data_IF_575137706261
#
_entry.id   IF_575137706261
#
_cell.length_a   1.000
_cell.length_b   1.000
_cell.length_c   1.000
_cell.angle_alpha   90.00
_cell.angle_beta   90.00
_cell.angle_gamma   90.00
#
_symmetry.space_group_name_H-M   'P 1'
#
loop_
_entity.id
_entity.type
_entity.pdbx_description
1 polymer ?
#
# COMPACT_ATOMS: atom_id res chain seq x y z
N UNK A 1 -7.20 -0.55 0.37
CA UNK A 1 -8.20 -1.18 0.31
C UNK A 1 -8.05 -1.84 -1.16
N UNK A 2 -9.14 -2.88 -1.28
CA UNK A 2 -9.18 -3.85 -3.10
C UNK A 2 -9.93 -3.04 -3.53
N UNK A 3 -9.58 -2.06 -4.62
CA UNK A 3 -10.07 -1.56 -6.26
C UNK A 3 -10.72 -2.81 -6.66
N UNK A 4 -12.06 -2.83 -6.77
CA UNK A 4 -12.67 -4.22 -7.70
C UNK A 4 -13.47 -3.43 -9.02
N UNK A 5 -13.23 -4.46 -9.81
CA UNK A 5 -13.59 -4.11 -11.40
C UNK A 5 -14.10 -5.70 -11.73
N UNK A 6 -15.67 -5.63 -12.23
CA UNK A 6 -16.36 -6.54 -12.38
C UNK A 6 -16.62 -6.17 -14.04
N UNK A 7 -15.84 -6.97 -14.48
CA UNK A 7 -16.49 -6.93 -16.26
C UNK A 7 -17.43 -8.05 -16.56
N UNK A 8 -18.32 -8.16 -17.41
CA UNK A 8 -19.48 -8.77 -17.53
C UNK A 8 -20.38 -8.34 -18.87
N UNK A 9 -20.99 -9.08 -19.53
CA UNK A 9 -21.40 -9.30 -20.49
C UNK A 9 -23.32 -9.10 -20.29
N UNK A 10 -23.72 -7.65 -20.94
CA UNK A 10 -25.29 -7.38 -19.96
C UNK A 10 -26.06 -8.43 -20.81
N UNK A 11 -26.23 -8.86 -21.45
CA UNK A 11 -27.26 -10.11 -22.63
C UNK A 11 -27.57 -11.32 -21.44
N UNK A 12 -26.65 -11.70 -20.70
CA UNK A 12 -26.60 -13.28 -20.35
C UNK A 12 -26.67 -13.00 -18.58
N UNK A 13 -25.69 -12.05 -18.23
CA UNK A 13 -25.81 -11.48 -16.87
C UNK A 13 -25.92 -10.46 -15.78
N UNK A 14 -26.22 -9.45 -16.68
CA UNK A 14 -27.14 -8.44 -16.05
C UNK A 14 -28.15 -8.56 -14.39
N UNK A 15 -28.68 -9.88 -14.53
CA UNK A 15 -29.49 -10.12 -13.05
C UNK A 15 -28.91 -10.62 -12.29
N UNK A 16 -26.91 -11.09 -12.23
CA UNK A 16 -26.55 -11.49 -11.32
C UNK A 16 -25.89 -10.05 -11.20
N UNK A 17 -25.25 -9.82 -12.04
CA UNK A 17 -23.91 -8.48 -11.46
C UNK A 17 -24.21 -7.61 -10.71
N UNK A 18 -25.86 -7.13 -11.27
CA UNK A 18 -26.31 -6.15 -9.84
C UNK A 18 -26.83 -6.62 -8.64
N UNK A 19 -27.22 -8.10 -8.18
CA UNK A 19 -27.33 -8.94 -6.61
C UNK A 19 -25.56 -9.14 -6.16
N UNK A 20 -24.61 -9.13 -7.17
CA UNK A 20 -23.32 -9.26 -6.54
C UNK A 20 -23.20 -7.89 -6.26
N UNK A 21 -23.01 -6.93 -7.27
CA UNK A 21 -22.97 -5.45 -6.94
C UNK A 21 -23.50 -5.08 -5.34
N UNK A 22 -24.76 -5.13 -5.19
CA UNK A 22 -25.49 -5.08 -4.09
C UNK A 22 -24.97 -5.82 -2.84
N UNK A 23 -24.54 -6.91 -2.82
CA UNK A 23 -23.61 -7.77 -2.06
C UNK A 23 -22.04 -7.27 -1.20
N UNK A 24 -21.50 -6.83 -2.78
CA UNK A 24 -20.16 -6.92 -2.81
C UNK A 24 -20.10 -4.94 -1.94
N UNK A 25 -21.07 -3.81 -1.82
CA UNK A 25 -20.96 -2.95 -1.59
C UNK A 25 -21.47 -2.92 -0.05
N UNK A 26 -21.75 -3.97 0.81
CA UNK A 26 -21.91 -4.38 2.26
C UNK A 26 -20.65 -4.88 2.73
N UNK A 27 -19.65 -5.26 2.10
CA UNK A 27 -18.35 -5.33 2.37
C UNK A 27 -16.95 -4.53 1.95
N UNK A 28 -17.50 -3.78 1.10
CA UNK A 28 -16.25 -2.85 0.53
C UNK A 28 -16.74 -0.92 0.44
N UNK A 29 -16.22 -0.64 0.18
CA UNK A 29 -16.88 1.04 -0.20
C UNK A 29 -16.87 1.17 -1.38
N UNK A 30 -18.40 1.57 -1.84
CA UNK A 30 -19.23 1.77 -3.41
C UNK A 30 -17.95 2.59 -4.48
N UNK A 31 -16.83 3.21 -3.78
CA UNK A 31 -16.02 3.84 -4.27
C UNK A 31 -15.16 3.43 -4.95
N UNK A 32 -14.74 2.11 -4.30
CA UNK A 32 -13.84 0.90 -4.47
C UNK A 32 -14.38 -0.16 -6.09
N UNK A 33 -15.47 -0.17 -6.34
CA UNK A 33 -16.18 -0.99 -6.85
C UNK A 33 -16.40 -0.41 -8.28
N UNK A 34 -15.77 -0.94 -9.58
CA UNK A 34 -16.42 -0.58 -10.39
C UNK A 34 -17.10 -1.36 -11.23
N UNK A 35 -17.69 -0.77 -11.65
CA UNK A 35 -18.93 -1.79 -12.60
C UNK A 35 -19.52 -0.95 -13.94
N UNK A 36 -19.53 -1.44 -15.12
CA UNK A 36 -20.00 -0.75 -16.08
C UNK A 36 -19.67 0.75 -17.11
N UNK A 37 -19.90 1.13 -17.89
CA UNK A 37 -19.94 1.81 -18.65
C UNK A 37 -20.80 3.65 -18.07
N UNK A 38 -21.59 3.24 -16.88
CA UNK A 38 -22.72 4.50 -16.19
C UNK A 38 -21.52 4.90 -15.71
N UNK A 39 -20.08 4.73 -15.17
CA UNK A 39 -19.65 5.95 -14.50
C UNK A 39 -18.35 6.65 -15.35
N UNK A 40 -18.46 6.68 -16.39
CA UNK A 40 -17.89 7.12 -17.32
C UNK A 40 -18.23 8.88 -18.01
N UNK A 41 -17.96 9.88 -17.94
CA UNK A 41 -18.74 11.07 -18.30
C UNK A 41 -18.23 11.21 -19.70
N UNK A 42 -20.02 12.06 -20.06
CA UNK A 42 -20.33 12.72 -21.32
C UNK A 42 -18.68 13.51 -21.96
N UNK A 43 -17.86 12.87 -22.72
CA UNK A 43 -16.82 13.43 -23.92
C UNK A 43 -15.77 13.22 -22.99
N UNK A 44 -16.09 11.98 -22.24
CA UNK A 44 -14.73 11.00 -21.98
C UNK A 44 -14.41 10.07 -23.19
N UNK A 45 -12.83 9.37 -23.29
CA UNK A 45 -12.53 8.86 -24.38
C UNK A 45 -12.78 7.15 -23.23
N UNK A 46 -13.55 6.49 -23.97
CA UNK A 46 -14.04 5.43 -23.40
C UNK A 46 -13.22 4.29 -23.30
N UNK A 47 -11.90 4.49 -23.88
CA UNK A 47 -10.85 3.38 -23.99
C UNK A 47 -9.92 3.99 -22.83
N UNK A 48 -9.37 4.73 -22.85
CA UNK A 48 -8.60 5.65 -21.74
C UNK A 48 -9.52 5.21 -20.68
N UNK A 49 -10.64 5.37 -20.58
CA UNK A 49 -11.07 5.74 -19.23
C UNK A 49 -11.45 4.02 -18.61
N UNK A 50 -11.51 2.96 -19.68
CA UNK A 50 -11.66 1.76 -18.81
C UNK A 50 -10.07 1.39 -18.89
N UNK A 51 -8.98 1.65 -19.31
CA UNK A 51 -7.62 0.69 -19.83
C UNK A 51 -7.14 1.52 -18.26
N UNK A 52 -7.96 2.69 -17.85
CA UNK A 52 -7.50 3.71 -16.14
C UNK A 52 -8.42 2.87 -15.65
N UNK A 53 -9.06 2.62 -15.68
CA UNK A 53 -10.11 1.74 -14.62
C UNK A 53 -9.60 0.38 -13.94
N UNK A 54 -9.46 -0.56 -14.72
CA UNK A 54 -8.22 -1.85 -15.33
C UNK A 54 -6.68 -1.45 -14.11
N UNK A 55 -6.25 -0.56 -14.72
CA UNK A 55 -4.82 -0.09 -14.30
C UNK A 55 -5.06 -0.07 -12.30
N UNK A 56 -6.42 0.61 -12.37
CA UNK A 56 -5.78 1.19 -10.95
C UNK A 56 -6.94 -0.24 -9.77
N UNK A 57 -7.50 -0.80 -11.12
CA UNK A 57 -8.21 -2.24 -9.90
C UNK A 57 -6.81 -3.09 -9.71
N UNK A 58 -7.29 -3.57 -8.01
CA UNK A 58 -6.30 -4.67 -7.51
C UNK A 58 -6.83 -6.16 -7.86
N UNK A 59 -8.41 -6.46 -7.87
CA UNK A 59 -8.72 -7.72 -8.37
C UNK A 59 -10.24 -7.14 -9.61
N UNK A 60 -10.15 -7.92 -10.21
CA UNK A 60 -10.56 -8.08 -11.79
C UNK A 60 -11.58 -8.96 -11.50
N UNK A 61 -12.84 -9.39 -11.61
CA UNK A 61 -13.99 -10.18 -12.02
C UNK A 61 -14.76 -10.78 -13.36
N UNK A 62 -14.58 -11.34 -13.90
CA UNK A 62 -14.95 -11.94 -15.06
C UNK A 62 -16.01 -12.64 -14.83
N UNK A 63 -17.49 -12.12 -15.12
CA UNK A 63 -18.71 -12.63 -14.85
C UNK A 63 -18.66 -13.28 -16.09
N UNK A 64 -18.88 -14.80 -16.53
CA UNK A 64 -19.09 -15.74 -17.32
C UNK A 64 -20.95 -16.42 -17.20
N UNK A 65 -21.63 -15.84 -18.03
CA UNK A 65 -22.93 -16.10 -18.31
C UNK A 65 -22.89 -17.23 -19.39
N UNK A 66 -24.08 -17.81 -19.67
CA UNK A 66 -24.51 -19.41 -20.38
C UNK A 66 -24.08 -18.97 -21.92
N UNK A 67 -23.91 -17.72 -22.31
CA UNK A 67 -23.95 -17.18 -23.87
C UNK A 67 -22.87 -16.53 -23.72
N UNK A 68 -21.85 -16.20 -22.86
CA UNK A 68 -20.88 -15.57 -22.83
C UNK A 68 -19.53 -15.59 -24.01
N UNK A 69 -19.67 -16.87 -24.21
CA UNK A 69 -18.57 -17.66 -25.62
C UNK A 69 -19.53 -17.74 -26.60
N UNK A 70 -20.44 -17.63 -27.05
CA UNK A 70 -21.42 -17.73 -27.82
C UNK A 70 -21.84 -16.65 -28.33
N UNK A 71 -22.06 -15.47 -27.72
CA UNK A 71 -22.36 -14.13 -28.13
C UNK A 71 -21.67 -13.68 -29.38
N UNK A 72 -23.16 -13.52 -30.57
CA UNK A 72 -22.55 -13.22 -31.85
C UNK A 72 -23.09 -11.69 -31.59
N UNK A 73 -21.79 -11.10 -33.02
CA UNK A 73 -22.51 -9.60 -33.67
C UNK A 73 -23.92 -9.30 -34.48
N UNK A 74 -23.75 -8.59 -35.25
CA UNK A 74 -25.08 -8.65 -36.53
C UNK A 74 -24.14 -9.07 -37.81
N UNK A 75 -22.97 -9.89 -37.63
CA UNK A 75 -22.51 -10.20 -38.49
C UNK A 75 -22.27 -11.64 -38.24
N UNK A 76 -22.70 -12.30 -37.44
CA UNK A 76 -22.93 -13.71 -37.19
C UNK A 76 -21.48 -13.96 -36.34
N UNK A 77 -20.30 -13.71 -36.25
CA UNK A 77 -19.33 -14.24 -35.66
C UNK A 77 -19.30 -13.82 -34.21
N UNK A 78 -18.55 -14.60 -34.12
CA UNK A 78 -18.26 -14.62 -31.66
C UNK A 78 -17.65 -13.52 -31.71
N UNK A 79 -18.91 -12.69 -30.72
CA UNK A 79 -18.28 -11.34 -29.67
C UNK A 79 -16.51 -11.37 -29.80
N UNK A 80 -16.33 -12.35 -28.61
CA UNK A 80 -15.08 -12.66 -27.87
C UNK A 80 -13.43 -13.23 -29.01
N UNK A 81 -13.90 -13.08 -30.13
CA UNK A 81 -12.78 -13.32 -31.14
C UNK A 81 -12.75 -12.00 -32.11
N UNK A 82 -13.47 -10.78 -31.76
CA UNK A 82 -13.82 -9.76 -32.49
C UNK A 82 -12.33 -8.84 -31.43
N UNK A 83 -11.55 -8.01 -32.33
CA UNK A 83 -10.41 -7.20 -31.60
C UNK A 83 -11.32 -5.77 -30.87
N UNK A 84 -12.49 -5.54 -30.99
CA UNK A 84 -13.31 -4.68 -30.91
C UNK A 84 -13.75 -4.71 -29.63
N UNK A 85 -14.28 -6.14 -29.25
CA UNK A 85 -14.96 -6.23 -28.24
C UNK A 85 -14.63 -6.06 -26.38
N UNK A 86 -15.45 -5.06 -25.91
CA UNK A 86 -14.74 -4.28 -24.47
C UNK A 86 -14.77 -5.53 -23.30
N UNK A 87 -15.28 -6.85 -23.72
CA UNK A 87 -15.23 -7.56 -22.53
C UNK A 87 -13.65 -8.29 -22.49
N UNK A 88 -13.54 -8.79 -24.27
CA UNK A 88 -12.03 -9.17 -24.34
C UNK A 88 -11.40 -8.15 -23.96
N UNK A 89 -11.16 -6.80 -24.22
CA UNK A 89 -10.05 -6.11 -24.27
C UNK A 89 -9.82 -6.07 -22.73
N UNK A 90 -11.05 -5.41 -21.78
CA UNK A 90 -10.99 -5.42 -20.26
C UNK A 90 -10.14 -6.81 -20.10
N UNK A 91 -10.65 -8.18 -20.03
CA UNK A 91 -9.86 -9.20 -19.65
C UNK A 91 -8.61 -9.24 -19.94
N UNK A 92 -8.00 -9.05 -21.14
CA UNK A 92 -6.44 -8.83 -21.71
C UNK A 92 -5.85 -8.36 -21.33
N UNK A 93 -6.76 -6.68 -21.00
CA UNK A 93 -5.34 -6.17 -20.27
C UNK A 93 -5.50 -6.38 -18.64
N UNK A 94 -6.48 -6.85 -18.23
CA UNK A 94 -6.03 -7.27 -16.74
C UNK A 94 -5.32 -8.36 -16.20
N UNK A 95 -5.50 -9.46 -18.13
CA UNK A 95 -4.68 -10.35 -17.57
C UNK A 95 -2.85 -10.24 -18.05
N UNK A 96 -2.92 -9.45 -19.22
CA UNK A 96 -1.43 -8.41 -19.18
C UNK A 96 -0.74 -7.82 -17.72
N UNK A 97 -1.09 -7.50 -17.30
CA UNK A 97 -1.05 -6.30 -16.30
C UNK A 97 -0.95 -7.08 -14.87
N UNK A 98 -1.34 -8.27 -15.11
CA UNK A 98 -1.00 -9.49 -14.15
C UNK A 98 -1.90 -9.24 -12.65
N UNK A 99 -3.30 -8.25 -12.98
CA UNK A 99 -3.94 -8.24 -11.88
C UNK A 99 -4.53 -10.01 -11.39
N UNK A 100 -5.27 -9.90 -10.42
CA UNK A 100 -5.77 -10.95 -10.23
C UNK A 100 -7.49 -11.05 -10.55
N UNK A 101 -6.97 -11.97 -11.51
CA UNK A 101 -8.56 -11.78 -12.28
C UNK A 101 -8.89 -13.83 -11.50
N UNK A 102 -10.63 -13.28 -11.51
CA UNK A 102 -11.09 -13.95 -10.97
C UNK A 102 -12.42 -14.53 -11.97
N UNK A 103 -12.19 -15.73 -12.45
CA UNK A 103 -13.63 -16.10 -13.23
C UNK A 103 -14.71 -16.37 -12.35
N UNK A 104 -15.93 -16.13 -12.31
CA UNK A 104 -17.11 -16.33 -11.49
C UNK A 104 -18.64 -16.72 -12.26
N UNK A 105 -18.46 -18.11 -12.46
CA UNK A 105 -19.78 -18.54 -13.67
C UNK A 105 -20.92 -18.49 -12.71
N UNK A 106 -22.11 -18.14 -13.58
CA UNK A 106 -23.22 -17.90 -13.14
C UNK A 106 -24.63 -18.10 -14.17
N UNK A 107 -25.71 -19.25 -13.89
CA UNK A 107 -26.54 -19.07 -14.56
C UNK A 107 -25.98 -20.93 -15.41
N UNK A 108 -25.26 -21.72 -14.17
CA UNK A 108 -24.53 -22.61 -14.71
C UNK A 108 -23.60 -22.79 -16.14
N UNK A 109 -23.30 -21.86 -16.45
CA UNK A 109 -22.23 -21.47 -17.27
C UNK A 109 -21.00 -22.39 -17.02
N UNK A 110 -20.40 -23.05 -18.11
CA UNK A 110 -19.40 -23.65 -17.98
C UNK A 110 -17.74 -22.74 -18.16
N UNK A 111 -16.69 -23.47 -17.44
CA UNK A 111 -15.41 -22.28 -17.92
C UNK A 111 -14.68 -23.45 -19.45
N UNK A 112 -14.78 -21.93 -20.27
CA UNK A 112 -14.27 -22.05 -21.51
C UNK A 112 -12.76 -22.70 -21.42
N UNK A 113 -12.48 -23.80 -22.51
CA UNK A 113 -11.03 -24.66 -22.76
C UNK A 113 -10.38 -23.39 -23.68
N UNK A 114 -8.97 -23.34 -23.25
CA UNK A 114 -8.22 -22.68 -23.65
C UNK A 114 -8.11 -22.25 -25.65
N UNK A 115 -8.48 -23.61 -26.54
CA UNK A 115 -8.51 -23.39 -27.89
C UNK A 115 -9.78 -23.10 -27.94
N UNK A 116 -10.95 -22.83 -27.15
CA UNK A 116 -11.96 -21.64 -27.80
C UNK A 116 -11.96 -20.51 -27.66
N UNK A 117 -10.88 -19.85 -26.92
CA UNK A 117 -10.21 -18.64 -26.87
C UNK A 117 -9.80 -17.76 -27.37
N UNK A 118 -9.55 -16.85 -27.43
CA UNK A 118 -8.54 -15.79 -28.70
C UNK A 118 -7.04 -16.36 -27.48
N UNK A 119 -6.06 -16.12 -28.02
CA UNK A 119 -4.47 -16.25 -27.20
C UNK A 119 -4.39 -15.67 -25.95
N UNK A 120 -4.48 -14.00 -26.06
CA UNK A 120 -4.57 -12.89 -25.06
C UNK A 120 -5.25 -13.26 -23.99
N UNK A 121 -6.68 -14.28 -24.50
CA UNK A 121 -7.58 -14.87 -23.28
C UNK A 121 -7.34 -16.46 -22.74
N UNK A 122 -6.66 -17.11 -23.54
CA UNK A 122 -6.19 -18.54 -23.10
C UNK A 122 -5.65 -18.34 -21.60
N UNK A 123 -4.90 -17.41 -21.11
CA UNK A 123 -4.55 -17.43 -19.24
C UNK A 123 -5.84 -17.20 -18.37
N UNK A 124 -6.69 -16.99 -19.14
CA UNK A 124 -8.38 -17.14 -17.88
C UNK A 124 -8.66 -18.27 -18.07
N UNK A 125 -8.77 -19.21 -18.67
CA UNK A 125 -9.03 -20.40 -18.91
C UNK A 125 -8.54 -21.43 -17.74
N UNK A 126 -7.18 -20.61 -17.79
CA UNK A 126 -6.30 -22.04 -16.32
C UNK A 126 -6.35 -20.97 -15.28
N UNK A 127 -7.42 -20.21 -14.95
CA UNK A 127 -7.57 -19.91 -13.43
C UNK A 127 -8.88 -20.78 -12.74
N UNK A 128 -9.00 -20.45 -11.62
CA UNK A 128 -9.66 -21.30 -10.99
C UNK A 128 -10.98 -20.69 -10.57
N UNK A 129 -12.41 -20.79 -11.12
CA UNK A 129 -13.36 -20.33 -11.08
C UNK A 129 -14.20 -20.61 -9.50
N UNK A 130 -15.13 -19.33 -9.53
CA UNK A 130 -15.90 -19.66 -8.78
C UNK A 130 -17.38 -19.53 -9.05
N UNK A 131 -18.31 -20.30 -8.72
CA UNK A 131 -19.67 -20.69 -9.34
C UNK A 131 -20.72 -20.07 -8.51
N UNK A 132 -21.52 -18.94 -9.03
CA UNK A 132 -22.34 -18.39 -8.26
C UNK A 132 -24.16 -19.05 -8.37
N UNK A 133 -24.45 -19.68 -7.11
CA UNK A 133 -25.55 -20.60 -7.60
C UNK A 133 -26.74 -19.70 -6.98
N UNK A 134 -27.94 -19.61 -8.07
CA UNK A 134 -29.49 -19.04 -7.25
C UNK A 134 -29.56 -19.62 -5.75
N UNK A 135 -28.95 -21.28 -5.69
CA UNK A 135 -29.84 -21.80 -3.95
C UNK A 135 -28.74 -20.82 -3.42
N UNK A 136 -27.42 -21.27 -3.09
CA UNK A 136 -26.45 -20.47 -2.33
C UNK A 136 -25.75 -18.94 -2.24
N UNK A 137 -26.63 -18.81 -3.20
CA UNK A 137 -25.95 -17.22 -3.58
C UNK A 137 -25.09 -16.40 -2.55
N UNK A 138 -26.11 -16.06 -1.39
CA UNK A 138 -25.14 -15.71 0.22
C UNK A 138 -23.79 -16.22 0.22
N UNK A 139 -23.97 -17.48 0.02
CA UNK A 139 -22.80 -18.33 0.54
C UNK A 139 -22.16 -18.00 -0.49
N UNK A 140 -21.90 -18.12 -1.67
CA UNK A 140 -21.18 -18.78 -3.11
C UNK A 140 -20.69 -17.41 -3.16
N UNK A 141 -21.00 -15.68 -2.42
CA UNK A 141 -20.88 -14.71 -2.98
C UNK A 141 -20.08 -14.35 -1.60
N UNK A 142 -20.39 -14.68 -0.04
CA UNK A 142 -19.44 -14.69 0.93
C UNK A 142 -17.91 -15.56 0.62
N UNK A 143 -17.52 -16.72 -0.24
CA UNK A 143 -17.07 -17.01 -0.77
C UNK A 143 -15.74 -16.21 -1.44
N UNK A 144 -16.64 -15.39 -2.31
CA UNK A 144 -15.61 -14.77 -3.05
C UNK A 144 -15.68 -13.21 -2.43
N UNK A 145 -16.40 -12.82 -1.63
CA UNK A 145 -15.69 -11.67 -0.64
C UNK A 145 -14.48 -12.49 0.28
N UNK A 146 -14.09 -12.90 0.75
CA UNK A 146 -13.21 -13.88 1.15
C UNK A 146 -12.41 -14.01 0.35
N UNK A 147 -12.14 -14.17 -0.57
CA UNK A 147 -10.84 -14.59 -1.50
C UNK A 147 -10.70 -13.31 -2.10
N UNK A 148 -11.46 -12.35 -2.28
CA UNK A 148 -11.11 -10.88 -2.57
C UNK A 148 -10.50 -10.26 -1.61
N UNK A 149 -11.19 -10.65 -0.22
CA UNK A 149 -10.27 -9.92 1.18
C UNK A 149 -8.92 -10.76 1.51
N UNK A 150 -8.72 -11.73 0.89
CA UNK A 150 -7.80 -12.99 1.25
C UNK A 150 -6.70 -12.61 0.13
N UNK A 151 -6.96 -11.88 -1.44
CA UNK A 151 -6.46 -11.60 -1.86
C UNK A 151 -5.87 -9.82 -1.54
N UNK A 152 -6.69 -8.97 -1.40
CA UNK A 152 -6.35 -7.66 -0.58
C UNK A 152 -5.49 -7.71 0.49
N UNK A 153 -5.37 -8.83 1.13
CA UNK A 153 -4.40 -9.12 1.92
C UNK A 153 -3.37 -10.34 1.57
N UNK A 154 -2.98 -10.54 0.22
CA UNK A 154 -1.81 -10.82 -0.03
C UNK A 154 -1.15 -9.19 0.39
N UNK A 155 0.22 -9.58 1.29
CA UNK A 155 0.92 -8.59 2.08
C UNK A 155 1.46 -8.01 0.68
N UNK A 156 1.63 -6.77 0.63
CA UNK A 156 2.63 -6.28 -0.10
C UNK A 156 3.91 -6.72 -0.05
N UNK A 157 4.47 -7.58 -1.21
CA UNK A 157 5.72 -8.42 -0.79
C UNK A 157 6.64 -8.11 0.10
N UNK A 158 6.82 -8.86 1.11
CA UNK A 158 7.62 -8.28 2.17
C UNK A 158 8.72 -8.76 1.70
N UNK A 159 9.63 -8.18 1.62
CA UNK A 159 11.23 -7.97 0.62
C UNK A 159 11.91 -9.47 1.36
N UNK A 160 12.28 -10.10 0.02
CA UNK A 160 13.13 -11.20 0.46
C UNK A 160 14.03 -11.20 0.81
N UNK A 161 14.27 -11.29 2.45
CA UNK A 161 15.50 -11.34 3.34
C UNK A 161 17.27 -11.56 2.43
N UNK A 162 17.18 -9.96 2.88
CA UNK A 162 18.85 -10.09 1.85
C UNK A 162 20.01 -10.89 2.75
N UNK A 163 20.79 -11.64 1.97
CA UNK A 163 21.94 -12.04 2.34
C UNK A 163 22.71 -11.23 3.32
N UNK A 164 23.51 -11.89 3.39
CA UNK A 164 24.73 -11.46 4.90
C UNK A 164 25.60 -10.73 4.30
N UNK A 165 26.23 -10.98 2.94
CA UNK A 165 26.54 -9.89 2.07
C UNK A 165 26.11 -8.21 1.76
N UNK A 166 25.06 -8.55 1.34
CA UNK A 166 24.42 -7.14 1.00
C UNK A 166 24.03 -6.73 2.59
N UNK A 167 23.73 -7.26 3.86
CA UNK A 167 23.07 -6.71 4.96
C UNK A 167 24.32 -5.79 5.10
N UNK A 168 25.77 -6.39 5.01
CA UNK A 168 27.00 -5.87 5.33
C UNK A 168 27.46 -4.60 4.95
N UNK A 169 26.71 -4.74 3.24
CA UNK A 169 27.22 -3.29 2.46
C UNK A 169 26.50 -2.62 2.87
N UNK A 170 25.05 -2.84 3.26
CA UNK A 170 23.51 -1.52 4.00
C UNK A 170 24.49 -1.12 5.13
N UNK A 171 25.25 -2.04 6.09
CA UNK A 171 25.46 -1.70 7.29
C UNK A 171 26.72 -0.23 7.06
N UNK A 172 27.73 -1.46 6.61
CA UNK A 172 28.89 -0.02 5.87
C UNK A 172 28.19 1.19 5.28
N UNK A 173 27.40 0.91 3.85
CA UNK A 173 26.43 2.66 3.75
C UNK A 173 25.92 3.46 4.73
N UNK A 174 25.68 2.73 6.21
CA UNK A 174 24.46 3.61 6.72
C UNK A 174 25.65 4.01 7.57
N UNK A 175 26.78 3.07 8.24
CA UNK A 175 27.89 4.08 8.83
C UNK A 175 28.67 4.94 8.02
N UNK A 176 28.68 5.02 6.86
CA UNK A 176 29.10 6.46 5.70
C UNK A 176 28.46 7.61 5.99
N UNK A 177 26.64 6.87 6.14
CA UNK A 177 26.64 8.23 6.42
C UNK A 177 25.88 8.79 7.46
N UNK A 178 26.06 8.18 9.08
CA UNK A 178 26.74 8.30 10.16
C UNK A 178 28.03 9.39 10.46
N UNK A 179 29.00 8.51 9.35
CA UNK A 179 30.30 9.16 9.72
C UNK A 179 30.63 11.22 8.87
N UNK A 180 29.32 11.24 8.04
CA UNK A 180 29.11 12.10 7.37
C UNK A 180 28.39 13.38 8.36
N UNK A 181 27.17 12.80 8.97
CA UNK A 181 26.29 13.35 10.04
C UNK A 181 26.99 14.02 11.22
N UNK A 182 28.01 13.20 11.92
CA UNK A 182 28.79 13.61 12.85
C UNK A 182 29.68 14.96 12.40
N UNK A 183 29.92 14.36 10.73
CA UNK A 183 31.14 15.76 10.56
C UNK A 183 30.49 16.77 9.90
N UNK A 184 29.11 16.82 10.17
CA UNK A 184 28.12 17.79 9.76
C UNK A 184 28.05 19.24 10.01
N UNK A 185 28.83 19.94 10.45
CA UNK A 185 29.53 20.99 11.20
C UNK A 185 28.72 22.59 10.76
N UNK A 186 27.76 22.72 9.98
CA UNK A 186 27.31 22.98 9.22
C UNK A 186 25.76 23.17 9.61
N UNK A 187 25.51 22.02 10.04
CA UNK A 187 23.67 21.86 10.70
C UNK A 187 23.53 23.18 11.57
N UNK A 188 22.28 23.88 11.14
CA UNK A 188 21.64 24.82 12.07
C UNK A 188 21.04 24.05 13.33
N UNK A 189 21.95 22.85 14.07
CA UNK A 189 21.22 22.41 15.22
C UNK A 189 23.00 22.33 16.01
N UNK A 190 23.46 22.20 15.02
CA UNK A 190 25.59 22.18 15.41
C UNK A 190 25.29 22.95 16.46
N UNK A 191 25.71 24.15 16.89
CA UNK A 191 25.83 24.74 18.31
C UNK A 191 25.02 24.25 19.31
N UNK A 192 24.25 24.04 19.60
CA UNK A 192 23.55 23.31 20.15
C UNK A 192 23.42 22.24 20.92
N UNK A 193 23.56 21.32 19.61
CA UNK A 193 24.61 19.92 19.68
C UNK A 193 25.41 19.93 20.79
N UNK A 194 26.70 20.51 20.03
CA UNK A 194 27.67 20.61 21.31
C UNK A 194 27.31 20.97 22.63
N UNK A 195 26.89 22.36 22.32
CA UNK A 195 26.57 23.19 23.99
C UNK A 195 26.29 21.87 25.19
N UNK A 196 25.39 20.88 24.65
CA UNK A 196 24.47 20.43 25.38
C UNK A 196 25.20 18.75 25.50
N UNK A 197 26.44 18.98 24.81
CA UNK A 197 27.10 17.41 24.25
C UNK A 197 25.92 16.25 23.98
N UNK A 198 25.51 16.80 22.88
CA UNK A 198 24.24 15.72 22.86
C UNK A 198 24.89 15.27 20.85
N UNK A 199 24.60 13.40 21.35
CA UNK A 199 24.81 13.03 19.83
C UNK A 199 23.74 13.37 18.75
N UNK A 200 24.48 13.34 17.50
CA UNK A 200 23.27 12.78 16.03
C UNK A 200 23.02 11.69 16.11
N UNK A 201 21.03 11.63 15.78
CA UNK A 201 20.41 10.36 16.02
C UNK A 201 20.43 9.94 14.61
N UNK A 202 20.82 9.24 13.54
CA UNK A 202 20.81 8.66 12.60
C UNK A 202 19.48 8.14 12.44
N UNK A 203 19.62 6.66 13.19
CA UNK A 203 18.85 5.46 13.36
C UNK A 203 18.94 4.11 13.85
N UNK A 204 18.43 3.30 13.85
CA UNK A 204 18.87 2.01 14.33
C UNK A 204 17.91 0.85 14.37
N UNK A 205 18.34 -0.13 14.08
CA UNK A 205 17.34 -1.73 14.20
C UNK A 205 17.92 -2.12 12.45
N UNK A 206 17.28 -3.51 11.67
CA UNK A 206 17.24 -3.90 10.93
C UNK A 206 17.83 -3.30 9.70
N UNK A 207 18.96 -3.80 8.96
CA UNK A 207 19.51 -2.65 8.05
C UNK A 207 18.83 -3.05 7.03
N UNK A 208 17.85 -4.39 6.66
CA UNK A 208 17.09 -4.81 5.71
C UNK A 208 15.64 -5.14 5.97
N UNK A 209 15.33 -3.65 7.03
CA UNK A 209 13.98 -4.05 7.78
C UNK A 209 13.04 -3.83 6.39
N UNK A 210 11.77 -4.48 7.23
CA UNK A 210 10.41 -4.43 5.58
C UNK A 210 10.10 -3.13 5.96
N UNK A 211 9.88 -2.62 7.50
CA UNK A 211 9.02 -1.33 8.19
C UNK A 211 10.44 -0.14 8.54
N UNK A 212 10.00 0.93 7.91
CA UNK A 212 10.72 1.95 8.18
C UNK A 212 10.21 3.32 8.83
N UNK A 213 10.36 3.36 10.30
CA UNK A 213 9.31 4.30 11.06
C UNK A 213 10.28 5.92 11.07
N UNK A 214 9.38 6.40 10.72
CA UNK A 214 10.03 8.07 10.34
C UNK A 214 9.77 9.13 11.60
N UNK A 215 9.62 9.37 12.29
CA UNK A 215 9.53 10.23 13.80
C UNK A 215 9.91 11.47 12.98
N UNK A 216 9.49 12.68 14.25
CA UNK A 216 9.40 14.27 14.16
C UNK A 216 11.12 14.42 14.41
N UNK A 217 11.47 14.45 15.56
CA UNK A 217 13.08 14.78 16.04
C UNK A 217 13.33 14.02 17.27
N UNK A 218 14.58 13.87 17.23
CA UNK A 218 15.76 12.90 18.64
C UNK A 218 14.65 13.81 20.26
N UNK A 219 14.26 12.86 20.83
CA UNK A 219 14.48 13.72 22.44
C UNK A 219 15.43 13.79 22.81
N UNK A 220 15.61 14.40 24.60
CA UNK A 220 16.85 14.74 25.12
C UNK A 220 17.77 13.00 25.38
N UNK A 221 17.16 11.93 25.59
CA UNK A 221 17.45 10.71 26.02
C UNK A 221 18.32 10.01 24.81
N UNK A 222 17.59 10.15 23.92
CA UNK A 222 17.85 9.99 22.08
C UNK A 222 18.85 10.50 22.41
N UNK A 223 19.34 11.73 22.44
CA UNK A 223 20.19 12.57 21.89
C UNK A 223 21.67 12.10 22.41
N UNK A 224 20.88 12.08 24.34
CA UNK A 224 22.50 11.71 24.97
C UNK A 224 22.77 10.17 24.50
N UNK A 225 22.16 9.56 24.18
CA UNK A 225 22.57 7.93 23.76
C UNK A 225 22.71 8.07 21.91
N UNK A 226 22.57 8.45 21.13
CA UNK A 226 22.88 8.53 20.36
C UNK A 226 21.58 7.34 19.36
N UNK A 227 20.42 7.21 19.96
CA UNK A 227 19.63 5.96 19.62
C UNK A 227 18.55 6.48 19.42
N UNK A 228 17.48 6.25 18.43
CA UNK A 228 16.01 6.98 18.49
C UNK A 228 15.19 5.99 19.32
N UNK A 229 14.35 6.85 19.78
CA UNK A 229 13.08 6.13 20.18
C UNK A 229 13.26 5.60 21.52
N UNK A 230 14.17 5.67 22.50
CA UNK A 230 14.71 5.13 23.59
C UNK A 230 13.75 6.14 24.94
N UNK A 231 13.14 7.20 24.77
CA UNK A 231 12.47 7.81 25.61
C UNK A 231 11.39 7.24 25.84
N UNK A 232 10.11 7.53 26.74
CA UNK A 232 8.66 7.25 26.42
C UNK A 232 7.61 6.87 25.16
N UNK A 233 8.38 8.12 24.64
CA UNK A 233 7.40 8.05 23.24
C UNK A 233 8.07 5.88 22.34
N UNK A 234 9.18 5.85 23.06
CA UNK A 234 10.43 4.88 22.55
C UNK A 234 9.11 3.56 22.74
N UNK A 235 8.75 3.42 24.16
CA UNK A 235 8.26 2.47 25.28
C UNK A 235 6.97 2.17 24.53
N UNK A 236 6.19 3.08 24.55
CA UNK A 236 4.78 2.99 23.68
C UNK A 236 5.24 2.22 22.54
N UNK A 237 6.36 2.95 21.49
CA UNK A 237 6.35 2.27 20.13
C UNK A 237 6.89 0.82 20.47
N UNK A 238 7.83 0.33 21.11
CA UNK A 238 7.85 -1.37 21.44
C UNK A 238 6.71 -1.68 22.06
N UNK A 239 5.63 -1.71 22.78
CA UNK A 239 4.21 -1.37 22.79
C UNK A 239 3.65 -2.26 22.24
N UNK A 240 3.44 -0.93 21.15
CA UNK A 240 2.29 -1.39 19.66
C UNK A 240 2.97 -1.76 18.89
N UNK A 241 4.60 -2.33 18.79
CA UNK A 241 5.46 -3.24 17.73
C UNK A 241 5.52 -4.85 18.15
N UNK A 242 4.77 -5.26 19.55
CA UNK A 242 4.58 -6.23 20.33
C UNK A 242 3.24 -6.73 20.21
N UNK A 243 2.22 -5.98 19.69
CA UNK A 243 1.25 -6.00 19.38
C UNK A 243 0.71 -6.98 17.89
N UNK A 244 1.77 -6.77 17.62
CA UNK A 244 1.90 -6.88 15.98
C UNK A 244 2.99 -8.23 15.74
N UNK A 245 3.34 -8.70 16.80
CA UNK A 245 4.17 -9.51 17.19
C UNK A 245 5.66 -9.62 16.60
N UNK A 246 6.18 -8.55 16.32
CA UNK A 246 7.76 -8.10 16.25
C UNK A 246 8.12 -7.10 17.32
N UNK A 247 9.72 -7.06 16.99
CA UNK A 247 10.05 -6.51 18.24
C UNK A 247 11.34 -4.91 17.13
N UNK A 248 11.62 -4.44 18.01
CA UNK A 248 12.22 -2.86 17.70
C UNK A 248 13.45 -3.98 16.50
N UNK A 249 14.38 -4.59 17.22
CA UNK A 249 15.22 -5.34 16.19
C UNK A 249 14.52 -5.93 14.82
N UNK A 250 13.53 -6.11 14.17
CA UNK A 250 13.00 -6.28 13.15
C UNK A 250 12.75 -4.88 12.00
N UNK A 251 12.30 -3.57 12.97
CA UNK A 251 12.48 -2.30 12.25
C UNK A 251 13.42 -1.65 11.80
N UNK A 252 13.47 -0.61 11.39
CA UNK A 252 14.21 0.36 11.17
C UNK A 252 13.72 1.62 11.59
N UNK A 253 14.27 2.54 12.47
CA UNK A 253 13.30 3.62 12.74
C UNK A 253 14.66 5.26 12.86
N UNK A 254 14.24 6.26 12.47
CA UNK A 254 14.69 7.12 12.56
C UNK A 254 13.55 8.35 12.62
N UNK A 255 14.07 10.04 12.25
CA UNK A 255 13.45 11.01 12.49
C UNK A 255 13.89 11.80 10.88
N UNK A 256 12.87 12.57 11.12
CA UNK A 256 13.30 13.73 10.03
C UNK A 256 14.49 14.80 10.35
N UNK A 257 14.20 15.51 11.74
CA UNK A 257 15.35 15.89 12.05
C UNK A 257 16.36 15.10 12.61
N UNK A 258 17.97 15.26 12.92
CA UNK A 258 18.78 14.09 13.18
C UNK A 258 19.28 14.83 14.59
N UNK A 259 19.27 15.61 14.75
CA UNK A 259 19.40 16.69 16.06
C UNK A 259 18.39 16.95 17.21
N UNK A 260 18.40 16.87 18.30
CA UNK A 260 17.51 17.38 19.16
C UNK A 260 17.56 19.08 19.27
N UNK A 261 16.29 19.34 18.71
CA UNK A 261 16.07 21.19 18.75
C UNK A 261 16.18 21.64 20.22
N UNK A 262 16.47 22.85 20.30
CA UNK A 262 16.41 23.81 21.68
C UNK A 262 15.24 23.53 22.40
N UNK A 263 14.66 23.33 23.49
CA UNK A 263 13.43 23.09 24.34
C UNK A 263 12.43 22.26 23.53
N UNK A 264 13.01 21.16 22.87
CA UNK A 264 12.29 20.18 22.12
C UNK A 264 10.96 20.52 21.17
N UNK A 265 11.64 21.92 20.62
CA UNK A 265 10.55 22.63 20.05
C UNK A 265 10.29 21.61 18.46
N UNK A 266 9.61 22.49 18.19
CA UNK A 266 8.98 21.80 16.59
C UNK A 266 9.68 22.51 15.72
N UNK A 267 10.20 21.21 14.47
CA UNK A 267 11.14 21.28 13.71
C UNK A 267 11.27 22.81 12.63
N UNK A 268 11.97 23.40 12.03
CA UNK A 268 12.09 24.61 11.11
C UNK A 268 12.10 24.13 9.68
N UNK A 269 11.46 24.51 8.86
CA UNK A 269 11.30 24.29 7.62
C UNK A 269 12.84 23.98 7.04
N UNK A 270 14.13 25.02 7.38
CA UNK A 270 15.53 24.86 7.17
C UNK A 270 16.09 23.84 7.97
N UNK A 271 15.94 23.29 8.48
CA UNK A 271 15.88 22.12 9.47
C UNK A 271 15.64 20.79 8.91
N UNK A 272 14.67 20.70 8.61
CA UNK A 272 14.20 19.84 7.73
C UNK A 272 14.77 19.58 6.31
N UNK A 273 14.94 20.79 5.69
CA UNK A 273 15.65 20.69 4.48
C UNK A 273 17.09 20.20 4.82
N UNK A 274 17.83 20.78 5.84
CA UNK A 274 18.72 20.27 6.22
C UNK A 274 19.49 18.78 5.89
N UNK A 275 18.20 18.08 6.99
CA UNK A 275 18.78 16.70 7.90
C UNK A 275 17.73 15.76 6.47
N UNK A 276 16.93 16.23 5.43
CA UNK A 276 15.91 15.08 4.87
C UNK A 276 17.20 14.27 3.94
N UNK A 277 17.98 15.16 3.07
CA UNK A 277 19.23 14.17 2.36
C UNK A 277 19.60 13.39 3.08
N UNK A 278 19.81 13.18 4.44
CA UNK A 278 20.85 11.94 5.14
C UNK A 278 19.61 10.62 5.07
N UNK A 279 17.98 11.25 5.57
CA UNK A 279 17.31 10.34 5.70
C UNK A 279 16.87 9.90 4.30
N UNK A 280 16.96 10.13 2.86
CA UNK A 280 16.29 9.56 1.94
C UNK A 280 17.51 8.85 1.87
N UNK A 281 18.86 8.83 1.94
CA UNK A 281 19.93 8.27 1.94
C UNK A 281 19.72 6.58 2.85
N UNK A 282 19.38 6.84 3.85
CA UNK A 282 18.68 5.87 4.57
C UNK A 282 17.45 5.17 3.93
N UNK A 283 16.53 5.86 3.74
CA UNK A 283 15.36 4.82 2.90
C UNK A 283 15.94 4.21 1.39
N UNK A 284 17.03 5.20 1.14
CA UNK A 284 17.37 4.23 -0.66
C UNK A 284 18.21 2.75 -0.10
N UNK A 285 19.01 3.24 1.03
CA UNK A 285 20.14 1.61 1.73
C UNK A 285 18.68 1.04 2.21
N UNK A 286 17.97 1.10 3.07
CA UNK A 286 17.06 0.70 3.57
C UNK A 286 16.00 -0.85 2.56
N UNK A 287 15.48 0.41 1.92
CA UNK A 287 14.51 0.04 0.60
C UNK A 287 13.33 -0.90 1.15
N UNK A 288 12.81 -0.13 1.89
CA UNK A 288 11.83 -0.84 3.09
C UNK A 288 10.52 -1.01 2.11
N UNK A 289 9.79 -2.00 2.10
CA UNK A 289 8.44 -1.98 1.84
C UNK A 289 7.37 -1.42 2.07
N UNK A 290 7.27 -0.68 3.46
CA UNK A 290 6.51 0.23 4.29
C UNK A 290 7.41 1.40 5.16
N UNK A 291 6.53 2.30 4.66
CA UNK A 291 7.27 3.29 5.17
C UNK A 291 5.77 4.16 6.41
N UNK A 292 6.58 3.94 7.69
CA UNK A 292 5.38 4.32 8.46
C UNK A 292 5.62 5.84 9.17
N UNK A 293 5.33 6.79 8.34
CA UNK A 293 6.01 8.10 9.14
C UNK A 293 4.62 8.53 10.34
N UNK A 294 5.48 9.24 11.46
CA UNK A 294 5.40 9.12 13.00
C UNK A 294 5.03 10.52 13.23
N UNK A 295 3.65 11.20 12.78
CA UNK A 295 3.51 12.41 13.09
C UNK A 295 3.01 13.52 12.03
N UNK A 296 3.13 14.54 11.81
CA UNK A 296 2.91 15.57 11.07
C UNK A 296 3.84 15.72 10.29
N UNK A 297 5.31 16.05 10.94
CA UNK A 297 5.89 16.29 10.64
C UNK A 297 6.58 15.62 8.88
N UNK A 298 7.07 14.54 10.13
CA UNK A 298 7.44 12.78 8.93
C UNK A 298 6.21 12.76 7.82
N UNK A 299 4.90 12.60 8.06
CA UNK A 299 3.87 12.94 7.11
C UNK A 299 3.85 13.29 5.78
N UNK A 300 3.93 14.85 6.31
CA UNK A 300 4.57 15.73 5.65
C UNK A 300 5.62 15.41 4.69
N UNK A 301 6.43 15.23 4.95
CA UNK A 301 7.71 15.29 4.56
C UNK A 301 7.83 13.95 3.84
N UNK A 302 7.36 12.90 3.83
CA UNK A 302 7.14 11.75 2.88
C UNK A 302 6.41 11.97 1.60
N UNK A 303 5.06 12.43 2.07
CA UNK A 303 4.48 12.57 1.18
C UNK A 303 4.30 13.67 -0.37
N UNK A 304 5.33 14.75 0.27
CA UNK A 304 6.06 15.59 -0.34
C UNK A 304 7.07 14.71 -1.53
N UNK A 305 7.67 14.14 -0.71
CA UNK A 305 9.07 13.75 -1.47
C UNK A 305 8.57 12.60 -2.30
N UNK A 306 7.49 11.91 -2.11
CA UNK A 306 7.29 11.04 -2.92
C UNK A 306 6.19 11.67 -3.81
N UNK A 307 5.48 13.02 -3.99
CA UNK A 307 4.64 13.60 -4.92
C UNK A 307 3.44 12.68 -4.76
N UNK A 308 2.96 12.52 -3.25
CA UNK A 308 1.79 11.81 -3.26
C UNK A 308 0.39 12.99 -3.52
N UNK A 309 -0.97 12.36 -4.00
CA UNK A 309 -1.89 13.66 -3.90
C UNK A 309 -1.91 14.00 -2.78
N UNK A 310 -1.97 12.93 -1.60
CA UNK A 310 -2.42 13.18 -0.54
C UNK A 310 -1.38 14.34 0.60
N UNK A 311 -0.54 14.69 0.00
CA UNK A 311 0.62 15.71 0.30
C UNK A 311 0.06 16.89 1.43
N UNK A 312 -0.94 17.43 0.97
CA UNK A 312 -1.49 18.33 1.79
C UNK A 312 -2.68 17.94 2.71
N UNK A 313 -2.97 16.73 2.63
CA UNK A 313 -3.96 16.03 3.90
C UNK A 313 -3.59 16.45 4.95
N UNK A 314 -4.76 16.16 6.06
CA UNK A 314 -4.03 16.27 7.35
C UNK A 314 -3.98 15.06 8.37
N UNK A 315 -2.89 14.79 9.18
CA UNK A 315 -2.90 13.59 9.93
C UNK A 315 -4.21 12.80 10.35
N UNK A 316 -5.13 13.54 11.20
CA UNK A 316 -6.35 13.28 11.45
C UNK A 316 -7.31 12.61 10.56
N UNK A 317 -7.08 12.73 9.26
CA UNK A 317 -7.64 12.39 8.04
C UNK A 317 -6.99 11.17 7.38
N UNK A 318 -5.52 11.43 7.54
CA UNK A 318 -4.77 9.55 6.45
C UNK A 318 -4.47 8.80 7.26
N UNK A 319 -4.23 9.27 8.70
CA UNK A 319 -3.51 8.00 9.83
C UNK A 319 -4.13 6.54 9.51
N UNK A 320 -3.80 5.82 9.73
CA UNK A 320 -3.59 4.17 9.14
C UNK A 320 -4.56 3.56 7.92
N UNK A 321 -3.87 5.02 6.76
CA UNK A 321 -4.50 4.47 5.58
C UNK A 321 -3.32 3.67 4.87
N UNK A 322 -3.89 2.73 4.02
CA UNK A 322 -2.29 2.17 3.34
C UNK A 322 -2.57 3.50 2.04
N UNK A 323 -1.64 4.20 1.67
CA UNK A 323 -1.30 4.71 0.28
C UNK A 323 -0.25 4.14 -0.46
N UNK A 324 -0.67 3.77 -1.54
CA UNK A 324 0.30 2.81 -2.31
C UNK A 324 1.09 3.90 -3.27
N UNK A 325 2.52 3.31 -3.67
CA UNK A 325 3.27 4.27 -4.60
C UNK A 325 4.76 3.05 -4.88
N UNK A 326 5.04 4.14 -5.76
CA UNK A 326 6.24 3.40 -6.48
C UNK A 326 8.07 3.83 -6.03
N UNK A 327 8.53 3.03 -5.73
CA UNK A 327 10.09 3.68 -5.31
C UNK A 327 11.27 2.96 -7.41
N UNK A 328 12.05 3.53 -7.15
CA UNK A 328 12.85 2.74 -7.99
C UNK A 328 13.11 1.61 -8.01
N UNK A 329 13.49 0.39 -6.99
CA UNK A 329 13.26 -0.82 -6.15
C UNK A 329 12.11 -1.73 -5.92
N UNK A 330 11.20 -0.89 -6.06
CA UNK A 330 9.68 -1.55 -6.34
C UNK A 330 8.82 -0.77 -5.54
N UNK A 331 7.29 -1.35 -5.74
CA UNK A 331 6.10 -1.06 -5.03
C UNK A 331 6.00 -0.80 -3.73
N UNK A 332 5.63 0.29 -2.89
CA UNK A 332 5.89 0.55 -1.89
C UNK A 332 4.69 1.19 -0.63
N UNK A 333 4.36 0.76 0.10
CA UNK A 333 3.56 1.46 0.76
C UNK A 333 4.19 2.40 1.74
N UNK A 334 3.21 3.94 2.30
CA UNK A 334 3.26 4.92 2.96
C UNK A 334 2.24 4.32 4.39
N UNK A 335 2.02 4.83 5.07
CA UNK A 335 0.71 4.21 6.36
C UNK A 335 1.30 5.43 7.47
N UNK A 336 0.86 6.59 7.27
CA UNK A 336 1.18 7.60 8.03
C UNK A 336 -0.01 7.04 9.05
N UNK A 337 0.71 7.52 10.90
CA UNK A 337 0.48 6.84 12.02
C UNK A 337 0.27 8.24 12.72
N UNK A 338 -0.41 8.71 13.96
CA UNK A 338 0.06 9.33 15.03
C UNK A 338 1.37 8.90 15.74
N UNK A 339 2.08 9.95 15.97
CA UNK A 339 3.49 10.16 16.86
C UNK A 339 3.07 9.45 18.33
N UNK A 340 3.92 8.33 18.67
CA UNK A 340 3.65 7.41 19.89
C UNK A 340 3.31 8.52 21.25
N UNK A 341 4.30 9.06 20.99
CA UNK A 341 3.98 10.54 22.40
C UNK A 341 2.47 10.90 22.32
N UNK A 342 1.40 10.71 21.31
CA UNK A 342 -0.22 11.36 22.04
C UNK A 342 -0.49 10.65 22.70
N UNK A 343 0.04 8.81 22.80
CA UNK A 343 -0.58 7.80 23.63
C UNK A 343 -0.70 8.57 25.22
N UNK A 344 0.71 9.38 25.46
CA UNK A 344 0.79 9.68 26.92
C UNK A 344 -0.09 10.78 27.30
N UNK A 345 -0.44 10.92 26.49
CA UNK A 345 -1.67 12.32 26.95
C UNK A 345 -2.83 11.99 27.00
N UNK A 346 -3.50 10.50 25.89
CA UNK A 346 -4.54 10.12 26.01
C UNK A 346 -5.08 9.04 25.68
N UNK A 347 -5.63 8.29 27.04
CA UNK A 347 -5.69 6.92 26.54
C UNK A 347 -6.55 6.38 25.22
N UNK A 348 -7.18 6.94 24.86
CA UNK A 348 -8.06 7.05 23.21
C UNK A 348 -7.71 6.36 22.25
N UNK A 349 -6.21 7.62 21.96
CA UNK A 349 -5.29 7.47 21.38
C UNK A 349 -4.96 6.28 21.25
N UNK A 350 -4.48 5.97 22.32
CA UNK A 350 -3.81 4.09 22.41
C UNK A 350 -4.31 3.15 21.56
N UNK A 351 -5.71 2.89 21.68
CA UNK A 351 -6.69 2.15 20.90
C UNK A 351 -6.81 2.51 19.50
N UNK A 352 -6.44 3.44 18.99
CA UNK A 352 -6.54 4.22 17.63
C UNK A 352 -5.09 4.03 17.33
N UNK A 353 -3.86 4.29 17.61
CA UNK A 353 -2.72 3.98 17.02
C UNK A 353 -2.56 2.00 17.56
N UNK A 354 -2.89 0.95 18.07
CA UNK A 354 -2.95 0.40 18.30
C UNK A 354 -3.80 -0.41 16.75
N UNK A 355 -4.81 -0.32 15.95
CA UNK A 355 -5.52 0.04 15.13
C UNK A 355 -4.94 0.05 13.90
N UNK A 356 -3.89 1.42 14.00
CA UNK A 356 -3.27 1.62 13.12
C UNK A 356 -2.33 0.76 12.64
N UNK A 357 -1.92 0.45 14.02
CA UNK A 357 -0.33 -0.77 13.38
C UNK A 357 -0.96 -2.11 13.05
N UNK A 358 -1.91 -2.51 13.52
CA UNK A 358 -2.69 -3.89 12.88
C UNK A 358 -2.67 -3.98 11.23
N UNK A 359 -2.50 -2.44 10.98
CA UNK A 359 -2.27 -2.68 8.71
C UNK A 359 -1.11 -2.88 8.71
N UNK A 360 0.55 -2.93 9.67
CA UNK A 360 1.74 -3.14 9.45
C UNK A 360 2.03 -4.52 8.95
N UNK A 361 0.92 -5.77 10.12
CA UNK A 361 1.15 -7.02 9.94
C UNK A 361 1.03 -7.27 8.78
N UNK A 362 0.86 -6.43 7.31
CA UNK A 362 0.74 -6.92 5.68
C UNK A 362 2.39 -6.87 5.38
N UNK A 363 3.10 -6.75 6.25
CA UNK A 363 4.62 -6.39 5.75
C UNK A 363 5.27 -7.47 6.72
N UNK A 364 4.91 -7.92 7.38
CA UNK A 364 5.72 -8.69 8.84
C UNK A 364 5.70 -10.33 7.44
#
# INVERSE_FOLDING_TARGET
MSRIFINYRRVDTEGYVGRLYDHLVQHFDPQDIFMDVSSIEPGADFVQALEDAVATCDVFIAMIGPTWLTAIDDDGERRIDQWNDFVRIEIASALRQKKLVIPVLVGRAKMPTPPMLPEDLQPLARRNAIELSHQRFVYDVNQLVKTIKGAASLPPVAKPRADSAVIREKEAALKAVRDDLVGATTSPLYTFRNENRHFPVLGAGNPDANILFIGESPGKVEAAQGVPFVGPSGEVLDEMLRTIGINREDVFTTNVLLDHPPSSRDPLPEEIAYYTPFVDRIIDIIQPAVIAPLGRFAMTYILKKLDLPEKRGKISQLHGKLIKTQMPYGEIHVVPMYHPAVVLYSASQKDTLRKDFEKLKLFI
#
